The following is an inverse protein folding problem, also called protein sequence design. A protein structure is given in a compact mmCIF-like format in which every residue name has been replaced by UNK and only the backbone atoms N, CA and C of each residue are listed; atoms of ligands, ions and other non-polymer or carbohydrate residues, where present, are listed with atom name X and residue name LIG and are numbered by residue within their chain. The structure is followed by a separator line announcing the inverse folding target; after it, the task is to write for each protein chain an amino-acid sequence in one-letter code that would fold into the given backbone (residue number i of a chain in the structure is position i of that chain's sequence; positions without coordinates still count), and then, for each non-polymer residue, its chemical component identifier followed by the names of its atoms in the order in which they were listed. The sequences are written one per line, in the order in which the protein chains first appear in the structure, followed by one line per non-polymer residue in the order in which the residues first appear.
data_IF_956465915316
#
_entry.id   IF_956465915316
#
_cell.length_a   1.000
_cell.length_b   1.000
_cell.length_c   1.000
_cell.angle_alpha   90.00
_cell.angle_beta   90.00
_cell.angle_gamma   90.00
#
_symmetry.space_group_name_H-M   'P 1'
#
loop_
_entity.id
_entity.type
_entity.pdbx_description
1 polymer ?
#
# COMPACT_ATOMS: atom_id res chain seq x y z
N UNK A 1 -53.56 -32.59 34.22
CA UNK A 1 -52.96 -32.90 32.90
C UNK A 1 -51.89 -30.95 32.85
N UNK A 2 -50.75 -31.01 33.01
CA UNK A 2 -50.13 -30.00 33.85
C UNK A 2 -49.46 -29.36 32.83
N UNK A 3 -49.83 -28.02 31.76
CA UNK A 3 -49.27 -27.44 31.34
C UNK A 3 -47.50 -27.02 31.37
N UNK A 4 -47.15 -27.15 30.85
CA UNK A 4 -45.16 -26.69 31.05
C UNK A 4 -45.08 -25.36 30.50
N UNK A 5 -44.60 -24.44 31.37
CA UNK A 5 -43.71 -22.85 31.17
C UNK A 5 -42.38 -23.48 30.31
N UNK A 6 -42.67 -22.76 29.48
CA UNK A 6 -41.27 -22.10 28.41
C UNK A 6 -40.78 -21.01 29.02
N UNK A 7 -39.37 -21.28 29.67
CA UNK A 7 -38.82 -19.95 30.03
C UNK A 7 -37.86 -19.71 29.00
N UNK A 8 -37.89 -18.53 28.90
CA UNK A 8 -36.78 -18.08 27.69
C UNK A 8 -35.87 -17.24 27.89
N UNK A 9 -34.59 -17.70 28.40
CA UNK A 9 -32.79 -17.15 28.77
C UNK A 9 -32.89 -16.05 27.49
N UNK A 10 -32.69 -14.74 27.30
CA UNK A 10 -31.98 -14.48 27.15
C UNK A 10 -30.53 -14.33 27.43
N UNK A 11 -30.05 -14.47 26.50
CA UNK A 11 -28.78 -14.80 26.54
C UNK A 11 -27.82 -13.02 25.73
N UNK A 12 -27.35 -12.86 26.85
CA UNK A 12 -26.58 -11.23 26.99
C UNK A 12 -25.11 -11.50 25.96
N UNK A 13 -24.98 -11.05 25.42
CA UNK A 13 -23.78 -10.76 24.40
C UNK A 13 -23.28 -9.97 24.74
N UNK A 14 -22.01 -10.23 25.26
CA UNK A 14 -20.86 -9.17 25.65
C UNK A 14 -20.89 -8.35 24.75
N UNK A 15 -20.81 -6.83 24.51
CA UNK A 15 -20.19 -5.92 23.08
C UNK A 15 -18.43 -6.23 23.17
N UNK A 16 -17.85 -6.59 22.19
CA UNK A 16 -16.63 -6.33 22.63
C UNK A 16 -16.48 -4.88 21.97
N UNK A 17 -16.16 -4.45 22.61
CA UNK A 17 -15.08 -2.76 22.78
C UNK A 17 -13.31 -2.80 22.10
N UNK A 18 -14.20 -3.24 20.78
CA UNK A 18 -12.40 -3.02 20.48
C UNK A 18 -12.07 -1.77 20.38
N UNK A 19 -10.94 -2.21 20.75
CA UNK A 19 -10.18 -0.57 20.79
C UNK A 19 -9.15 -0.74 19.20
N UNK A 20 -9.96 0.51 19.07
CA UNK A 20 -9.34 1.17 17.54
C UNK A 20 -8.34 1.52 17.74
N UNK A 21 -7.02 0.88 17.74
CA UNK A 21 -5.67 1.22 17.66
C UNK A 21 -5.44 2.52 16.65
N UNK A 22 -5.49 3.71 17.18
CA UNK A 22 -4.82 4.98 16.46
C UNK A 22 -3.97 5.32 15.71
N UNK A 23 -4.53 4.96 14.55
CA UNK A 23 -3.49 5.05 13.28
C UNK A 23 -2.63 6.17 13.61
N UNK A 24 -1.37 6.11 13.82
CA UNK A 24 -0.64 7.20 14.15
C UNK A 24 -1.14 7.87 13.10
N UNK A 25 -0.68 9.77 13.68
CA UNK A 25 -0.92 10.93 12.09
C UNK A 25 0.09 10.17 11.23
N UNK A 26 -0.88 9.83 10.23
CA UNK A 26 -0.22 9.31 8.86
C UNK A 26 0.81 10.05 8.33
N UNK A 27 1.05 10.96 8.66
CA UNK A 27 2.24 11.54 7.86
C UNK A 27 3.50 10.77 7.13
N UNK A 28 3.67 10.77 6.13
CA UNK A 28 4.63 10.21 5.38
C UNK A 28 5.54 11.39 5.12
N UNK A 29 7.10 11.05 5.68
CA UNK A 29 8.07 12.68 5.05
C UNK A 29 7.86 12.80 4.04
N UNK A 30 8.16 14.10 3.83
CA UNK A 30 8.28 14.79 2.28
C UNK A 30 9.51 14.14 1.62
N UNK A 31 10.67 13.95 2.16
CA UNK A 31 11.73 13.21 1.32
C UNK A 31 11.17 11.79 0.31
N UNK A 32 9.84 11.43 0.77
CA UNK A 32 9.45 10.14 0.25
C UNK A 32 8.43 10.80 -0.41
N UNK A 33 7.50 11.39 -0.59
CA UNK A 33 6.32 12.21 -1.38
C UNK A 33 6.74 13.02 -2.16
N UNK A 34 7.79 13.60 -2.14
CA UNK A 34 8.53 14.67 -3.20
C UNK A 34 9.67 14.20 -4.46
N UNK A 35 9.47 13.30 -4.24
CA UNK A 35 10.57 12.53 -4.73
C UNK A 35 10.48 12.90 -6.83
N UNK A 36 11.36 13.96 -7.07
CA UNK A 36 11.34 13.33 -8.86
C UNK A 36 12.14 12.83 -9.37
N UNK A 37 11.16 11.38 -9.35
CA UNK A 37 11.67 10.46 -10.07
C UNK A 37 12.57 10.92 -11.49
N UNK A 38 13.97 10.52 -11.94
CA UNK A 38 14.73 10.46 -12.90
C UNK A 38 14.24 9.39 -14.17
N UNK A 39 13.03 9.76 -14.92
CA UNK A 39 12.61 8.74 -16.04
C UNK A 39 13.95 8.85 -16.98
N UNK A 40 14.06 7.22 -17.75
CA UNK A 40 14.79 7.64 -18.93
C UNK A 40 14.22 6.12 -19.51
N UNK A 41 15.17 5.83 -21.05
CA UNK A 41 14.32 4.31 -21.75
C UNK A 41 15.24 3.59 -20.59
N UNK A 42 14.63 2.52 -20.70
CA UNK A 42 14.92 1.43 -19.47
C UNK A 42 15.66 0.69 -21.02
N UNK A 43 16.69 -0.10 -20.36
CA UNK A 43 18.09 -0.56 -21.26
C UNK A 43 16.92 -1.86 -22.30
N UNK A 44 16.72 -3.00 -21.47
CA UNK A 44 15.70 -3.90 -21.99
C UNK A 44 14.80 -3.89 -22.98
N UNK A 45 14.18 -3.02 -22.60
CA UNK A 45 13.00 -2.39 -22.68
C UNK A 45 12.27 -0.98 -23.39
N UNK A 46 13.05 -0.37 -24.57
CA UNK A 46 13.32 1.34 -24.74
C UNK A 46 11.99 1.18 -24.88
N UNK A 47 10.60 0.70 -25.12
CA UNK A 47 9.55 1.48 -24.96
C UNK A 47 8.97 1.48 -23.85
N UNK A 48 9.30 1.36 -22.65
CA UNK A 48 9.38 1.85 -21.33
C UNK A 48 10.10 2.93 -20.71
N UNK A 49 9.31 3.57 -19.77
CA UNK A 49 10.44 4.34 -18.85
C UNK A 49 10.82 3.80 -17.72
N UNK A 50 11.95 4.00 -17.19
CA UNK A 50 12.58 3.38 -15.86
C UNK A 50 12.71 4.68 -14.70
N UNK A 51 12.43 4.53 -13.77
CA UNK A 51 13.08 4.90 -12.72
C UNK A 51 13.41 4.33 -11.44
N UNK A 52 14.00 4.93 -10.41
CA UNK A 52 14.58 4.40 -9.09
C UNK A 52 14.16 5.16 -7.82
N UNK A 53 13.16 4.76 -7.13
CA UNK A 53 12.51 5.64 -6.27
C UNK A 53 12.85 5.05 -4.94
N UNK A 54 13.09 5.67 -3.51
CA UNK A 54 13.52 5.64 -2.82
C UNK A 54 12.40 5.71 -1.41
N UNK A 55 12.38 4.88 -0.39
CA UNK A 55 11.06 4.25 0.54
C UNK A 55 11.54 3.99 1.43
N UNK A 56 10.98 4.16 3.08
CA UNK A 56 11.67 3.78 3.75
C UNK A 56 11.57 1.90 4.11
N UNK A 57 12.44 1.57 4.50
CA UNK A 57 11.90 -0.30 5.42
C UNK A 57 10.47 -0.33 5.86
N UNK A 58 10.52 0.50 6.69
CA UNK A 58 9.27 0.32 7.72
C UNK A 58 8.65 1.49 7.63
N UNK A 59 7.09 1.69 7.40
CA UNK A 59 6.53 2.89 7.20
C UNK A 59 5.78 3.19 8.30
N UNK A 60 5.99 2.30 9.51
CA UNK A 60 5.67 3.00 11.05
C UNK A 60 6.59 3.65 11.89
N UNK A 61 8.30 3.30 10.74
CA UNK A 61 9.17 3.84 11.51
C UNK A 61 10.13 4.53 10.35
N UNK A 62 9.37 5.27 9.52
CA UNK A 62 10.12 5.84 8.56
C UNK A 62 11.05 6.33 8.77
N UNK A 63 11.65 7.10 9.87
CA UNK A 63 13.27 7.96 10.40
C UNK A 63 13.90 6.87 10.38
N UNK A 64 13.58 4.85 10.59
CA UNK A 64 14.72 4.38 11.16
C UNK A 64 15.27 3.24 10.28
N UNK A 65 16.64 3.21 10.21
CA UNK A 65 17.16 2.20 9.41
C UNK A 65 17.42 2.54 7.72
N UNK A 66 18.09 1.78 7.15
CA UNK A 66 18.41 2.23 5.84
C UNK A 66 16.92 2.40 4.71
N UNK A 67 16.94 3.38 3.73
CA UNK A 67 16.11 3.67 2.93
C UNK A 67 16.46 2.18 2.06
N UNK A 68 15.37 1.54 0.91
CA UNK A 68 15.21 0.69 -0.26
C UNK A 68 15.20 1.26 -1.41
N UNK A 69 15.71 1.09 -2.49
CA UNK A 69 15.68 1.68 -4.47
C UNK A 69 14.63 0.49 -5.05
N UNK A 70 13.65 1.28 -4.91
CA UNK A 70 12.53 0.69 -5.73
C UNK A 70 12.37 0.86 -7.31
N UNK A 71 12.60 0.17 -8.11
CA UNK A 71 13.05 0.01 -9.44
C UNK A 71 11.28 0.42 -10.10
N UNK A 72 11.17 1.56 -10.74
CA UNK A 72 9.73 1.47 -11.77
C UNK A 72 9.99 1.48 -12.76
N UNK A 73 8.96 0.98 -13.93
CA UNK A 73 9.05 1.34 -15.11
C UNK A 73 7.47 1.17 -15.36
N UNK A 74 7.51 2.19 -15.83
CA UNK A 74 6.30 2.91 -16.38
C UNK A 74 6.19 2.93 -18.51
N UNK A 75 5.13 2.80 -18.66
CA UNK A 75 4.12 2.95 -19.85
C UNK A 75 3.75 4.18 -20.63
N UNK A 76 4.47 5.25 -21.23
CA UNK A 76 3.65 6.36 -21.34
C UNK A 76 2.75 6.32 -22.22
N UNK A 77 1.36 7.06 -21.97
CA UNK A 77 0.48 7.20 -22.98
C UNK A 77 0.80 7.78 -23.94
N UNK A 78 0.42 7.39 -25.18
CA UNK A 78 1.14 8.16 -26.35
C UNK A 78 -0.47 9.38 -26.82
N UNK A 79 -1.66 9.64 -26.23
CA UNK A 79 -2.06 10.51 -25.98
C UNK A 79 -2.40 10.78 -24.60
N UNK A 80 -1.62 12.03 -23.96
CA UNK A 80 -2.42 12.70 -22.39
C UNK A 80 -3.93 12.58 -22.21
N UNK A 81 -4.71 13.74 -23.14
CA UNK A 81 -5.79 13.41 -22.72
C UNK A 81 -6.76 12.31 -23.16
N UNK A 82 -6.19 11.58 -23.19
CA UNK A 82 -7.10 9.62 -23.25
C UNK A 82 -6.14 9.10 -22.30
N UNK A 83 -6.17 9.09 -21.55
CA UNK A 83 -5.68 8.26 -20.19
C UNK A 83 -6.48 7.56 -19.49
N UNK A 84 -6.69 6.29 -20.25
CA UNK A 84 -7.43 5.09 -19.50
C UNK A 84 -6.03 4.78 -18.22
N UNK A 85 -7.00 4.60 -17.19
CA UNK A 85 -6.00 4.24 -16.13
C UNK A 85 -5.00 3.28 -16.03
N UNK A 86 -3.93 3.29 -15.80
CA UNK A 86 -2.82 2.52 -15.82
C UNK A 86 -2.67 1.57 -14.88
N UNK A 87 -3.15 0.11 -14.61
CA UNK A 87 -2.74 -1.00 -14.18
C UNK A 87 -1.28 -1.10 -13.10
N UNK A 88 -1.44 -0.86 -12.53
CA UNK A 88 0.28 -1.18 -11.93
C UNK A 88 0.10 -2.17 -11.82
N UNK A 89 0.81 -3.43 -12.61
CA UNK A 89 1.57 -4.72 -12.60
C UNK A 89 2.64 -4.53 -11.56
N UNK A 90 2.33 -4.99 -10.10
CA UNK A 90 3.98 -5.47 -9.49
C UNK A 90 3.68 -6.84 -9.64
N UNK A 91 5.33 -7.20 -10.50
CA UNK A 91 5.94 -7.83 -10.34
C UNK A 91 6.90 -8.29 -9.46
N UNK A 92 6.36 -8.82 -8.13
CA UNK A 92 7.33 -9.50 -7.22
C UNK A 92 8.65 -9.86 -7.71
N UNK A 93 9.37 -9.60 -8.13
CA UNK A 93 11.20 -10.92 -8.32
C UNK A 93 11.46 -10.55 -6.81
N UNK A 94 12.54 -11.88 -6.43
CA UNK A 94 13.79 -12.13 -5.66
C UNK A 94 14.70 -10.89 -5.73
N UNK A 95 14.93 -10.14 -4.94
CA UNK A 95 16.16 -9.24 -5.38
C UNK A 95 17.00 -9.93 -4.71
N UNK A 96 18.27 -10.04 -5.86
CA UNK A 96 19.77 -10.59 -5.48
C UNK A 96 20.49 -9.82 -4.65
N UNK A 97 21.35 -9.85 -3.60
CA UNK A 97 21.69 -9.17 -2.76
C UNK A 97 23.09 -8.70 -3.56
#
# INVERSE_FOLDING_TARGET
MAGLVTVATAALLPAATGSASAAGDGHIPARYTEQRLSWHACDDKPSLECATMTVPRDWHHPADGPDLAVSVSRHRAADPAARCRETETARSGPSAG
#
